data_IF_436213038076
#
_entry.id   IF_436213038076
#
_cell.length_a   1.000
_cell.length_b   1.000
_cell.length_c   1.000
_cell.angle_alpha   90.00
_cell.angle_beta   90.00
_cell.angle_gamma   90.00
#
_symmetry.space_group_name_H-M   'P 1'
#
loop_
_entity.id
_entity.type
_entity.pdbx_description
1 polymer ?
#
# COMPACT_ATOMS: atom_id res chain seq x y z
N UNK A 1 5.92 -0.87 17.96
CA UNK A 1 5.75 -1.74 18.96
C UNK A 1 5.42 -2.67 18.03
N UNK A 2 6.02 -4.21 18.57
CA UNK A 2 6.13 -5.36 18.07
C UNK A 2 5.12 -6.24 19.46
N UNK A 3 4.78 -7.31 18.75
CA UNK A 3 3.44 -8.00 19.40
C UNK A 3 3.48 -9.31 19.05
N UNK A 4 3.90 -10.08 20.03
CA UNK A 4 3.35 -12.07 19.43
C UNK A 4 1.94 -12.35 20.90
N UNK A 5 1.04 -12.48 19.97
CA UNK A 5 -0.32 -12.71 20.56
C UNK A 5 -0.20 -14.44 20.54
N UNK A 6 -0.51 -15.24 21.89
CA UNK A 6 -0.31 -16.52 21.80
C UNK A 6 -1.89 -16.65 22.49
N UNK A 7 -2.49 -17.47 21.78
CA UNK A 7 -3.99 -18.24 22.42
C UNK A 7 -3.59 -19.35 23.20
N UNK A 8 -3.73 -19.29 24.32
CA UNK A 8 -3.37 -20.31 25.30
C UNK A 8 -4.53 -20.96 26.22
N UNK A 9 -4.65 -22.42 26.66
CA UNK A 9 -5.06 -22.71 27.85
C UNK A 9 -5.35 -21.79 29.26
N UNK A 10 -3.55 -21.47 29.38
CA UNK A 10 -3.20 -21.30 30.80
C UNK A 10 -2.38 -20.62 30.21
N UNK A 11 -1.96 -19.21 30.91
CA UNK A 11 -0.57 -18.85 31.23
C UNK A 11 -0.20 -17.97 32.88
N UNK A 12 0.61 -18.75 33.58
CA UNK A 12 0.93 -17.85 34.79
C UNK A 12 2.23 -16.96 34.33
N UNK A 13 2.76 -16.77 35.38
CA UNK A 13 4.19 -15.73 35.84
C UNK A 13 4.13 -15.29 37.01
N UNK A 14 5.68 -15.75 37.32
CA UNK A 14 6.06 -15.15 38.81
C UNK A 14 6.97 -14.42 38.63
N UNK A 15 7.39 -13.44 39.72
CA UNK A 15 8.35 -12.14 39.85
C UNK A 15 9.51 -12.92 40.28
N UNK A 16 10.57 -13.04 39.92
CA UNK A 16 11.94 -13.30 40.18
C UNK A 16 12.69 -12.25 40.86
N UNK A 17 13.20 -11.28 40.59
CA UNK A 17 14.13 -10.65 40.86
C UNK A 17 14.02 -9.10 40.09
N UNK A 18 14.73 -7.83 40.02
CA UNK A 18 14.79 -6.71 38.91
C UNK A 18 15.91 -7.14 37.99
N UNK A 19 14.83 -6.95 36.59
CA UNK A 19 16.14 -7.06 35.27
C UNK A 19 16.43 -5.66 34.67
N UNK A 20 16.28 -4.36 35.35
CA UNK A 20 16.81 -2.89 35.24
C UNK A 20 16.97 -1.99 36.28
N UNK A 21 17.97 -1.49 35.91
CA UNK A 21 18.33 -0.50 37.28
C UNK A 21 17.07 -0.12 38.27
N UNK A 22 15.92 0.42 36.95
CA UNK A 22 14.98 1.28 37.89
C UNK A 22 13.42 0.55 37.24
N UNK A 23 12.75 -0.51 37.85
CA UNK A 23 11.65 -1.12 37.18
C UNK A 23 10.50 -0.37 37.65
N UNK A 24 9.31 -0.76 37.01
CA UNK A 24 8.16 -0.55 37.59
C UNK A 24 7.95 -0.77 38.94
N UNK A 25 7.91 0.62 39.68
CA UNK A 25 7.50 0.31 40.94
C UNK A 25 5.99 -0.25 42.20
N UNK A 26 6.30 -0.40 43.50
CA UNK A 26 5.05 -1.44 44.15
C UNK A 26 5.37 -3.14 43.64
N UNK A 27 5.80 -3.46 42.89
CA UNK A 27 6.15 -4.68 42.89
C UNK A 27 6.82 -5.32 43.94
N UNK A 28 6.45 -6.67 44.59
CA UNK A 28 7.12 -7.41 45.10
C UNK A 28 7.42 -8.80 44.55
N UNK A 29 8.54 -9.37 44.92
CA UNK A 29 8.75 -10.82 44.83
C UNK A 29 8.33 -11.68 45.24
N UNK A 30 8.17 -12.85 44.18
CA UNK A 30 6.77 -13.82 44.56
C UNK A 30 5.70 -13.97 44.01
N UNK A 31 5.02 -12.38 43.79
CA UNK A 31 3.83 -12.00 43.55
C UNK A 31 3.58 -12.40 41.85
N UNK A 32 2.64 -12.94 41.40
CA UNK A 32 2.47 -13.62 40.43
C UNK A 32 0.74 -13.21 39.83
N UNK A 33 0.66 -14.06 38.80
CA UNK A 33 -0.98 -13.76 37.95
C UNK A 33 -0.87 -15.53 37.26
N UNK A 34 -2.63 -15.78 37.53
CA UNK A 34 -2.14 -17.06 36.66
C UNK A 34 -4.09 -16.66 35.89
N UNK A 35 -3.96 -16.70 34.43
CA UNK A 35 -5.02 -16.59 33.68
C UNK A 35 -5.33 -17.74 33.12
N UNK A 36 -6.69 -18.32 32.87
CA UNK A 36 -6.95 -19.50 31.97
C UNK A 36 -7.87 -18.99 30.79
N UNK A 37 -7.62 -19.38 29.91
CA UNK A 37 -8.71 -19.06 28.34
C UNK A 37 -7.97 -18.01 28.24
N UNK A 38 -6.74 -17.70 27.45
CA UNK A 38 -6.14 -16.34 27.54
C UNK A 38 -5.10 -16.12 26.41
N UNK A 39 -5.39 -14.82 25.66
CA UNK A 39 -4.66 -14.45 25.10
C UNK A 39 -3.72 -13.80 25.64
N UNK A 40 -2.32 -14.26 25.39
CA UNK A 40 -1.34 -13.57 25.69
C UNK A 40 -0.81 -12.58 24.99
N UNK A 41 -0.45 -11.12 25.24
CA UNK A 41 -0.20 -10.24 24.30
C UNK A 41 1.57 -9.95 25.34
N UNK A 42 2.78 -10.66 24.16
CA UNK A 42 4.13 -10.26 24.50
C UNK A 42 4.53 -8.81 23.64
N UNK A 43 4.70 -7.88 24.24
CA UNK A 43 4.79 -6.17 23.82
C UNK A 43 5.89 -6.24 23.88
N UNK A 44 6.78 -5.57 23.19
CA UNK A 44 7.71 -5.32 22.95
C UNK A 44 7.78 -3.43 22.27
N UNK A 45 8.08 -2.85 23.08
CA UNK A 45 7.86 -1.05 23.04
C UNK A 45 9.17 -0.81 22.41
N UNK A 46 9.48 0.16 21.34
CA UNK A 46 10.66 0.25 20.39
C UNK A 46 10.50 2.07 20.38
N UNK A 47 11.99 2.47 20.26
CA UNK A 47 12.10 3.96 20.18
C UNK A 47 11.43 4.45 18.96
N UNK A 48 10.87 3.98 17.90
CA UNK A 48 10.27 4.31 17.08
C UNK A 48 8.96 4.83 17.93
N UNK A 49 8.53 4.24 18.80
CA UNK A 49 7.12 4.24 19.12
C UNK A 49 7.23 5.70 20.27
N UNK A 50 7.89 6.00 20.66
CA UNK A 50 8.29 7.55 21.29
C UNK A 50 7.50 8.46 20.47
N UNK A 51 7.58 8.41 19.19
CA UNK A 51 6.85 9.36 18.32
C UNK A 51 5.68 9.18 18.21
N UNK A 52 4.95 8.80 18.75
CA UNK A 52 3.26 9.00 19.34
C UNK A 52 2.60 7.99 19.71
N UNK A 53 3.26 7.75 21.09
CA UNK A 53 2.92 6.08 22.29
C UNK A 53 1.11 6.81 22.46
N UNK A 54 0.28 7.34 22.28
CA UNK A 54 -0.86 7.09 22.87
C UNK A 54 -1.68 6.63 21.31
N UNK A 55 -1.25 7.02 20.14
CA UNK A 55 -1.52 6.22 18.62
C UNK A 55 -0.92 4.98 18.83
N UNK A 56 0.20 4.63 19.03
CA UNK A 56 0.66 3.43 19.27
C UNK A 56 -0.10 2.27 19.91
N UNK A 57 -0.54 2.59 21.03
CA UNK A 57 -1.69 2.40 22.22
C UNK A 57 -2.74 2.24 21.48
N UNK A 58 -3.32 2.95 21.06
CA UNK A 58 -4.62 2.98 20.19
C UNK A 58 -4.80 1.98 19.58
N UNK A 59 -3.84 1.75 18.20
CA UNK A 59 -3.39 0.94 17.33
C UNK A 59 -3.65 -0.79 18.02
N UNK A 60 -2.23 -0.85 19.00
CA UNK A 60 -2.33 -2.29 19.53
C UNK A 60 -3.61 -2.59 20.26
N UNK A 61 -4.11 -1.64 20.60
CA UNK A 61 -5.71 -1.85 21.60
C UNK A 61 -6.62 -2.84 20.63
N UNK A 62 -6.57 -2.00 19.37
CA UNK A 62 -7.65 -2.70 18.32
C UNK A 62 -7.15 -4.11 17.63
N UNK A 63 -5.65 -4.25 17.52
CA UNK A 63 -5.46 -5.47 16.77
C UNK A 63 -5.58 -6.72 17.86
N UNK A 64 -5.14 -6.55 19.40
CA UNK A 64 -5.31 -7.05 20.38
C UNK A 64 -6.98 -7.79 20.62
N UNK A 65 -8.20 -6.78 20.47
CA UNK A 65 -9.26 -6.72 20.48
C UNK A 65 -9.69 -7.61 19.03
N UNK A 66 -9.19 -7.52 17.87
CA UNK A 66 -9.79 -8.15 17.33
C UNK A 66 -9.24 -9.75 16.87
N UNK A 67 -8.15 -10.35 17.63
CA UNK A 67 -7.50 -11.46 17.70
C UNK A 67 -8.07 -11.73 18.66
N UNK A 68 -8.58 -11.55 19.83
CA UNK A 68 -9.08 -12.41 20.58
C UNK A 68 -10.48 -12.01 20.93
N UNK A 69 -11.29 -11.93 19.71
CA UNK A 69 -12.28 -11.91 19.59
C UNK A 69 -12.24 -12.61 17.91
N UNK A 70 -11.46 -13.51 17.47
CA UNK A 70 -11.23 -13.90 16.15
C UNK A 70 -11.10 -15.45 17.22
N UNK A 71 -9.97 -15.48 17.93
CA UNK A 71 -10.38 -16.57 19.03
C UNK A 71 -11.12 -17.00 20.18
N UNK A 72 -12.37 -16.25 20.00
CA UNK A 72 -12.76 -16.27 21.09
C UNK A 72 -12.62 -16.23 22.68
N UNK A 73 -11.27 -15.58 22.56
CA UNK A 73 -10.71 -15.38 24.20
C UNK A 73 -11.31 -13.88 24.60
N UNK A 74 -11.46 -14.45 26.04
CA UNK A 74 -12.62 -12.91 26.60
C UNK A 74 -11.16 -12.58 28.04
N UNK A 75 -10.23 -12.84 28.16
CA UNK A 75 -9.13 -13.26 29.27
C UNK A 75 -7.80 -12.79 28.04
N UNK A 76 -7.13 -11.27 28.64
CA UNK A 76 -5.77 -10.91 28.06
C UNK A 76 -5.14 -10.90 29.16
N UNK A 77 -3.66 -11.05 28.55
CA UNK A 77 -2.51 -10.89 29.71
C UNK A 77 -1.54 -10.08 28.77
N UNK A 78 -1.39 -8.55 29.10
CA UNK A 78 -0.28 -7.98 28.84
C UNK A 78 1.05 -8.11 29.16
N UNK A 79 2.06 -8.74 28.56
CA UNK A 79 3.16 -9.08 28.86
C UNK A 79 4.14 -8.39 28.22
N UNK A 80 5.31 -7.47 29.37
CA UNK A 80 5.88 -6.78 28.64
C UNK A 80 7.25 -7.60 28.42
N UNK A 81 7.68 -7.25 27.06
CA UNK A 81 8.82 -8.61 26.50
C UNK A 81 9.79 -7.86 25.58
N UNK A 82 10.77 -7.54 25.95
CA UNK A 82 11.91 -7.41 25.68
C UNK A 82 12.88 -7.65 24.40
N UNK A 83 12.40 -8.71 24.21
CA UNK A 83 13.25 -9.85 23.43
C UNK A 83 12.34 -9.63 22.08
N UNK A 84 11.68 -9.43 21.35
CA UNK A 84 10.94 -9.24 20.05
C UNK A 84 12.09 -8.12 19.42
N UNK A 85 12.74 -7.21 19.66
CA UNK A 85 13.05 -5.63 18.87
C UNK A 85 15.04 -5.99 20.13
N UNK A 86 15.40 -5.60 18.74
CA UNK A 86 16.70 -4.91 19.32
C UNK A 86 16.89 -3.40 19.71
N UNK A 87 15.82 -2.58 19.38
CA UNK A 87 15.96 -1.57 19.21
C UNK A 87 14.61 -0.97 20.08
N UNK A 88 15.01 -0.87 21.74
CA UNK A 88 14.05 -0.90 22.85
C UNK A 88 13.99 0.68 23.23
N UNK A 89 12.43 1.10 22.97
CA UNK A 89 12.59 1.80 23.92
C UNK A 89 12.50 2.51 25.08
N UNK A 90 12.56 3.78 25.40
CA UNK A 90 13.01 4.63 26.92
C UNK A 90 11.93 3.89 28.27
N UNK A 91 12.06 3.98 29.09
CA UNK A 91 11.04 3.29 30.22
C UNK A 91 10.07 4.13 30.52
N UNK A 92 10.45 5.40 30.56
CA UNK A 92 9.58 6.97 30.87
C UNK A 92 8.31 6.88 29.65
N UNK A 93 8.68 6.35 28.48
CA UNK A 93 7.80 5.86 27.48
C UNK A 93 7.00 4.39 27.20
N UNK A 94 7.58 3.52 27.60
CA UNK A 94 7.17 1.85 27.49
C UNK A 94 6.16 2.12 28.49
N UNK A 95 6.72 2.48 30.26
CA UNK A 95 4.98 2.13 31.26
C UNK A 95 4.34 2.73 30.79
N UNK A 96 3.86 4.26 30.60
CA UNK A 96 2.39 4.93 30.17
C UNK A 96 2.24 4.05 29.26
N UNK A 97 2.78 3.77 28.04
CA UNK A 97 2.36 3.42 27.02
C UNK A 97 1.51 2.36 27.43
N UNK A 98 2.26 0.86 27.98
CA UNK A 98 1.65 -0.22 28.41
C UNK A 98 0.42 -0.08 29.48
N UNK A 99 0.76 0.86 30.16
CA UNK A 99 -0.85 1.23 31.34
C UNK A 99 -1.61 2.08 30.29
N UNK A 100 -1.34 2.27 29.38
CA UNK A 100 -2.11 3.17 28.13
C UNK A 100 -3.16 1.92 27.31
N UNK A 101 -2.58 1.04 27.09
CA UNK A 101 -3.03 0.08 25.72
C UNK A 101 -3.88 -1.08 27.54
N UNK A 102 -3.38 -1.02 28.19
CA UNK A 102 -4.14 -1.71 29.42
C UNK A 102 -5.88 -0.89 29.01
N UNK A 103 -5.82 0.28 29.52
CA UNK A 103 -7.01 0.80 30.21
C UNK A 103 -7.51 0.73 28.72
N UNK A 104 -7.41 0.26 27.13
CA UNK A 104 -7.98 0.65 26.12
C UNK A 104 -8.28 -0.64 25.78
N UNK A 105 -7.79 -1.52 26.41
CA UNK A 105 -8.10 -2.90 26.27
C UNK A 105 -9.53 -2.98 27.10
N UNK A 106 -9.09 -2.77 28.53
CA UNK A 106 -10.25 -2.91 29.22
C UNK A 106 -11.34 -2.44 28.81
N UNK A 107 -11.38 -1.07 28.02
CA UNK A 107 -12.33 -0.56 27.44
C UNK A 107 -13.02 -0.87 26.38
N UNK A 108 -12.67 -2.02 25.94
CA UNK A 108 -13.16 -3.00 24.77
C UNK A 108 -14.22 -4.14 25.43
N UNK A 109 -14.22 -3.90 26.22
CA UNK A 109 -15.03 -5.27 27.53
C UNK A 109 -13.99 -6.44 27.78
N UNK A 110 -13.21 -6.61 27.70
CA UNK A 110 -12.57 -7.71 27.89
C UNK A 110 -11.39 -7.97 29.41
N UNK A 111 -11.45 -8.82 30.09
CA UNK A 111 -10.51 -9.43 31.51
C UNK A 111 -9.25 -9.09 30.94
N UNK A 112 -8.81 -7.79 31.40
CA UNK A 112 -7.20 -7.58 31.06
C UNK A 112 -6.29 -7.54 32.49
N UNK A 113 -5.28 -8.38 32.37
CA UNK A 113 -4.45 -8.60 33.32
C UNK A 113 -3.22 -7.92 32.93
N UNK A 114 -1.94 -6.85 33.46
CA UNK A 114 -0.72 -6.32 32.78
C UNK A 114 0.06 -6.93 33.76
N UNK A 115 1.59 -7.72 33.21
CA UNK A 115 2.36 -7.60 34.13
C UNK A 115 3.19 -6.81 34.11
N UNK A 116 4.00 -6.72 35.37
CA UNK A 116 4.71 -5.10 35.51
C UNK A 116 6.31 -5.50 34.55
N UNK A 117 6.16 -4.30 34.07
CA UNK A 117 7.72 -4.07 33.16
C UNK A 117 9.05 -3.86 34.25
N UNK A 118 10.35 -4.27 33.83
CA UNK A 118 11.34 -4.56 34.14
C UNK A 118 11.93 -5.09 35.00
N UNK A 119 10.81 -6.34 35.32
CA UNK A 119 11.53 -7.46 36.20
C UNK A 119 11.89 -8.70 35.60
N UNK A 120 12.60 -9.60 35.86
CA UNK A 120 12.66 -11.13 35.65
C UNK A 120 11.91 -11.83 35.82
N UNK A 121 10.68 -12.55 35.89
CA UNK A 121 9.33 -13.25 35.57
C UNK A 121 9.91 -14.40 34.59
N UNK A 122 9.20 -15.82 35.57
CA UNK A 122 9.02 -16.84 35.36
C UNK A 122 7.99 -16.89 34.70
N UNK A 123 7.81 -17.93 33.78
CA UNK A 123 5.97 -18.13 33.18
C UNK A 123 6.23 -19.29 32.65
N UNK A 124 4.66 -20.21 32.55
CA UNK A 124 4.30 -21.21 31.69
C UNK A 124 3.56 -20.81 31.00
N UNK A 125 3.27 -21.67 29.75
CA UNK A 125 2.36 -21.07 28.93
C UNK A 125 1.63 -22.57 28.21
N UNK A 126 0.61 -22.50 28.18
CA UNK A 126 0.12 -23.99 27.33
C UNK A 126 -0.99 -23.44 26.47
N UNK A 127 0.40 -23.36 25.36
CA UNK A 127 -0.49 -22.90 24.21
C UNK A 127 -1.73 -23.65 23.30
N UNK A 128 -2.65 -23.50 22.94
CA UNK A 128 -3.69 -24.17 22.19
C UNK A 128 -3.49 -25.14 20.78
N UNK A 129 -2.03 -24.59 19.97
CA UNK A 129 -1.89 -25.15 18.92
C UNK A 129 -2.83 -24.95 17.48
N UNK A 130 -3.51 -24.17 17.48
CA UNK A 130 -4.23 -24.35 15.96
C UNK A 130 -3.73 -22.91 15.21
N UNK A 131 -4.14 -22.85 14.05
CA UNK A 131 -3.77 -21.86 13.09
C UNK A 131 -3.68 -20.64 13.85
N UNK A 132 -4.70 -19.97 14.01
CA UNK A 132 -4.44 -18.63 14.52
C UNK A 132 -4.41 -18.75 16.52
N UNK A 133 -3.29 -19.78 16.95
CA UNK A 133 -2.98 -19.39 18.25
C UNK A 133 -1.57 -18.96 18.07
N UNK A 134 -0.82 -18.95 17.01
CA UNK A 134 0.30 -17.59 17.56
C UNK A 134 0.01 -16.96 16.20
N UNK A 135 0.05 -15.54 16.54
CA UNK A 135 0.34 -14.44 16.01
C UNK A 135 1.26 -13.40 15.97
N UNK A 136 1.90 -12.80 14.75
CA UNK A 136 2.71 -11.54 15.19
C UNK A 136 1.96 -10.44 14.59
N UNK A 137 2.75 -8.98 15.09
CA UNK A 137 1.95 -7.93 14.90
C UNK A 137 3.01 -7.07 15.38
N UNK A 138 3.00 -5.40 14.52
CA UNK A 138 3.98 -4.78 14.53
C UNK A 138 3.04 -3.42 13.84
N UNK A 139 2.97 -2.35 14.98
CA UNK A 139 1.96 -1.74 14.76
C UNK A 139 3.40 -0.57 14.61
N UNK A 140 2.72 0.51 13.59
CA UNK A 140 3.84 1.41 13.25
C UNK A 140 3.30 2.61 13.21
N UNK A 141 3.53 4.39 13.91
CA UNK A 141 3.26 5.08 13.89
C UNK A 141 3.00 6.04 12.71
N UNK A 142 3.55 5.25 11.50
CA UNK A 142 3.83 5.88 9.99
C UNK A 142 2.42 5.10 9.39
N UNK A 143 1.09 5.10 9.76
CA UNK A 143 0.55 5.40 9.04
C UNK A 143 -0.84 6.49 9.30
N UNK A 144 -0.69 7.62 7.68
CA UNK A 144 -1.46 8.87 8.59
C UNK A 144 -2.97 8.21 8.41
N UNK A 145 -3.80 8.52 8.89
CA UNK A 145 -5.60 8.06 8.68
C UNK A 145 -5.54 8.80 7.49
N UNK A 146 -6.36 7.94 6.72
CA UNK A 146 -6.74 8.11 5.61
C UNK A 146 -7.63 9.40 5.53
N UNK A 147 -6.60 11.10 4.61
CA UNK A 147 -8.06 11.55 4.99
C UNK A 147 -9.34 11.34 4.77
N UNK A 148 -10.26 11.92 5.24
CA UNK A 148 -11.68 11.32 5.49
C UNK A 148 -12.00 11.66 3.95
N UNK A 149 -13.04 10.27 2.79
CA UNK A 149 -13.23 10.21 1.57
C UNK A 149 -13.63 11.82 1.55
N UNK A 150 -12.53 12.25 0.25
CA UNK A 150 -13.62 13.18 -0.43
C UNK A 150 -14.82 12.96 -0.98
N UNK A 151 -15.44 13.79 -0.90
CA UNK A 151 -17.10 13.28 -1.62
C UNK A 151 -17.24 13.14 -2.74
N UNK A 152 -16.68 12.25 -3.38
CA UNK A 152 -16.68 12.24 -5.06
C UNK A 152 -18.31 11.73 -6.00
N UNK A 153 -18.49 12.60 -6.48
CA UNK A 153 -20.18 13.01 -7.39
C UNK A 153 -19.61 12.50 -8.65
N UNK A 154 -20.24 11.31 -9.22
CA UNK A 154 -20.34 10.87 -10.60
C UNK A 154 -21.50 11.43 -11.43
N UNK A 155 -20.77 11.83 -12.53
CA UNK A 155 -21.62 11.82 -13.19
C UNK A 155 -21.61 11.20 -15.24
N UNK A 156 -22.45 10.96 -15.38
CA UNK A 156 -22.20 9.85 -17.00
C UNK A 156 -22.29 11.59 -18.42
N UNK A 157 -21.39 11.66 -19.00
CA UNK A 157 -21.43 12.66 -20.26
C UNK A 157 -21.97 12.04 -21.17
N UNK A 158 -22.91 12.04 -21.97
CA UNK A 158 -23.12 11.35 -23.17
C UNK A 158 -22.79 12.29 -24.42
N UNK A 159 -22.99 12.15 -25.61
CA UNK A 159 -22.39 12.35 -26.80
C UNK A 159 -22.87 13.71 -26.99
N UNK A 160 -23.96 14.30 -27.09
CA UNK A 160 -24.48 15.46 -27.04
C UNK A 160 -23.95 16.59 -25.94
N UNK A 161 -23.40 15.69 -24.69
CA UNK A 161 -22.92 16.53 -23.69
C UNK A 161 -23.49 16.99 -22.50
N UNK A 162 -24.57 16.38 -22.54
CA UNK A 162 -25.47 16.58 -21.53
C UNK A 162 -25.06 15.40 -20.40
N UNK A 163 -25.26 16.06 -19.29
CA UNK A 163 -24.73 15.15 -18.06
C UNK A 163 -26.11 14.71 -17.17
N UNK A 164 -25.82 13.63 -16.99
CA UNK A 164 -27.00 12.32 -16.44
C UNK A 164 -26.77 11.75 -15.10
N UNK A 165 -27.25 11.83 -14.37
CA UNK A 165 -26.74 10.91 -13.21
C UNK A 165 -26.64 9.41 -13.09
N UNK A 166 -25.99 8.47 -12.41
CA UNK A 166 -25.39 7.30 -12.79
C UNK A 166 -26.96 6.47 -12.92
N UNK A 167 -27.36 6.62 -11.80
CA UNK A 167 -28.51 5.70 -11.63
C UNK A 167 -29.70 6.02 -12.98
N UNK A 168 -29.88 7.26 -13.54
CA UNK A 168 -30.66 7.57 -14.62
C UNK A 168 -30.38 7.66 -15.79
N UNK A 169 -29.38 7.21 -16.35
CA UNK A 169 -28.56 7.16 -17.48
C UNK A 169 -29.21 5.88 -18.17
N UNK A 170 -29.72 6.11 -19.55
CA UNK A 170 -30.10 5.24 -20.64
C UNK A 170 -29.18 4.48 -21.32
N UNK A 171 -28.80 3.55 -20.69
CA UNK A 171 -27.68 2.69 -21.32
C UNK A 171 -28.58 1.79 -22.89
N UNK A 172 -27.91 1.97 -23.59
CA UNK A 172 -27.76 1.12 -25.06
C UNK A 172 -27.27 -0.03 -24.84
N UNK A 173 -27.95 -0.87 -25.99
CA UNK A 173 -27.86 -2.32 -25.52
C UNK A 173 -26.40 -3.03 -25.40
N UNK A 174 -25.45 -2.27 -26.52
CA UNK A 174 -23.81 -2.19 -26.76
C UNK A 174 -22.93 -1.97 -25.56
N UNK A 175 -23.57 -1.38 -24.66
CA UNK A 175 -23.40 -0.52 -23.52
C UNK A 175 -22.69 -1.16 -22.38
N UNK A 176 -23.14 -2.76 -22.41
CA UNK A 176 -23.00 -3.47 -21.11
C UNK A 176 -21.79 -3.17 -20.64
N UNK A 177 -20.78 -3.19 -21.03
CA UNK A 177 -19.33 -3.05 -20.46
C UNK A 177 -19.43 -1.97 -19.54
N UNK A 178 -19.58 -0.89 -20.06
CA UNK A 178 -19.61 0.25 -19.34
C UNK A 178 -20.38 0.71 -18.51
N UNK A 179 -21.90 0.35 -18.44
CA UNK A 179 -22.60 0.28 -17.52
C UNK A 179 -22.38 -1.15 -16.37
N UNK A 180 -21.91 -2.04 -16.92
CA UNK A 180 -20.77 -2.64 -15.49
C UNK A 180 -19.82 -1.78 -14.33
N UNK A 181 -19.17 -0.59 -15.68
CA UNK A 181 -18.07 -0.33 -15.01
C UNK A 181 -18.50 1.05 -13.90
N UNK A 182 -19.44 1.30 -14.08
CA UNK A 182 -20.83 2.45 -13.73
C UNK A 182 -21.69 1.72 -12.13
N UNK A 183 -21.90 0.70 -12.27
CA UNK A 183 -22.64 0.04 -11.07
C UNK A 183 -21.45 -0.01 -10.19
N UNK A 184 -20.54 -0.52 -10.66
CA UNK A 184 -19.31 -0.84 -9.54
C UNK A 184 -18.42 0.30 -9.02
N UNK A 185 -18.20 1.41 -9.92
CA UNK A 185 -17.35 2.21 -9.80
C UNK A 185 -18.31 3.79 -9.02
N UNK A 186 -19.08 3.89 -10.01
CA UNK A 186 -19.99 4.96 -9.09
C UNK A 186 -21.10 4.40 -8.32
N UNK A 187 -22.08 3.53 -8.82
CA UNK A 187 -23.31 2.88 -7.80
C UNK A 187 -22.26 1.85 -6.59
N UNK A 188 -21.14 1.99 -6.37
CA UNK A 188 -20.29 0.72 -5.54
C UNK A 188 -20.90 -0.54 -5.34
N UNK A 189 -21.92 -1.02 -6.66
CA UNK A 189 -22.48 -2.23 -6.33
C UNK A 189 -21.48 -3.71 -6.98
N UNK A 190 -21.89 -4.25 -5.82
CA UNK A 190 -20.92 -5.56 -5.83
C UNK A 190 -21.03 -6.56 -6.97
N UNK A 191 -20.07 -6.66 -7.52
CA UNK A 191 -20.95 -7.52 -8.97
C UNK A 191 -20.59 -9.53 -8.74
N UNK A 192 -21.15 -10.20 -9.17
CA UNK A 192 -20.66 -11.01 -9.00
C UNK A 192 -19.36 -11.65 -9.95
N UNK A 193 -18.32 -11.82 -8.26
CA UNK A 193 -16.91 -12.04 -8.90
C UNK A 193 -16.47 -13.04 -9.57
N UNK A 194 -15.74 -13.55 -9.86
CA UNK A 194 -14.77 -14.95 -10.24
C UNK A 194 -13.46 -14.96 -10.46
N UNK A 195 -12.82 -16.50 -10.59
CA UNK A 195 -11.38 -16.12 -11.24
C UNK A 195 -11.27 -15.66 -12.68
N UNK A 196 -10.67 -14.72 -12.68
CA UNK A 196 -10.28 -14.29 -14.31
C UNK A 196 -10.37 -15.04 -14.78
N UNK A 197 -10.73 -15.78 -16.28
CA UNK A 197 -9.89 -16.70 -17.22
C UNK A 197 -8.79 -16.39 -17.53
N UNK A 198 -7.97 -14.98 -18.07
CA UNK A 198 -6.90 -14.68 -17.94
C UNK A 198 -5.84 -15.21 -17.25
N UNK A 199 -5.77 -16.09 -16.29
CA UNK A 199 -4.73 -16.39 -15.42
C UNK A 199 -4.17 -17.68 -15.47
N UNK A 200 -5.47 -18.58 -16.45
CA UNK A 200 -5.12 -20.10 -17.27
C UNK A 200 -3.73 -19.38 -18.41
N UNK A 201 -4.47 -18.53 -18.89
CA UNK A 201 -2.86 -18.16 -20.22
C UNK A 201 -2.25 -17.48 -19.81
N UNK A 202 -1.83 -17.07 -18.30
CA UNK A 202 -0.84 -16.72 -17.52
C UNK A 202 0.26 -17.45 -16.94
N UNK A 203 -0.91 -18.81 -16.75
CA UNK A 203 -0.26 -19.78 -16.34
C UNK A 203 0.65 -20.95 -17.43
N UNK A 204 -0.91 -20.62 -18.55
CA UNK A 204 -0.23 -21.31 -20.17
C UNK A 204 1.31 -21.32 -20.49
N UNK A 205 1.46 -19.31 -20.63
CA UNK A 205 2.72 -19.14 -21.10
C UNK A 205 3.65 -18.77 -19.92
N UNK A 206 3.91 -19.19 -19.11
CA UNK A 206 4.80 -19.45 -17.84
C UNK A 206 4.90 -17.75 -17.46
N UNK A 207 4.04 -17.00 -16.81
CA UNK A 207 4.09 -16.05 -16.65
C UNK A 207 3.33 -16.06 -15.19
N UNK A 208 3.97 -16.08 -13.98
CA UNK A 208 3.81 -16.51 -12.50
C UNK A 208 4.53 -15.89 -11.21
N UNK A 209 4.32 -15.70 -10.25
CA UNK A 209 5.08 -15.21 -9.28
C UNK A 209 6.23 -15.74 -8.77
N UNK A 210 7.05 -14.52 -8.70
CA UNK A 210 8.46 -15.09 -8.09
C UNK A 210 8.62 -15.51 -6.10
N UNK A 211 8.78 -16.74 -6.09
CA UNK A 211 8.43 -17.43 -5.11
C UNK A 211 10.04 -16.75 -3.88
N UNK A 212 11.30 -16.32 -4.60
CA UNK A 212 12.03 -15.82 -4.12
C UNK A 212 12.35 -14.15 -3.93
N UNK A 213 11.06 -13.17 -4.39
CA UNK A 213 11.08 -12.23 -4.60
C UNK A 213 9.53 -11.66 -3.30
N UNK A 214 9.48 -10.21 -3.37
CA UNK A 214 8.75 -9.94 -2.46
C UNK A 214 7.49 -10.20 -3.20
N UNK A 215 6.25 -10.51 -2.48
CA UNK A 215 5.00 -10.93 -2.86
C UNK A 215 4.67 -9.56 -4.40
N UNK A 216 3.68 -10.11 -5.53
CA UNK A 216 3.72 -8.96 -6.60
C UNK A 216 4.54 -9.39 -7.54
N UNK A 217 5.43 -9.65 -7.14
CA UNK A 217 6.47 -9.53 -8.29
C UNK A 217 6.59 -11.02 -9.00
N UNK A 218 6.41 -10.53 -10.33
CA UNK A 218 6.31 -11.39 -11.27
C UNK A 218 7.58 -12.54 -12.28
N UNK A 219 7.32 -13.28 -12.60
CA UNK A 219 8.33 -14.22 -13.36
C UNK A 219 7.91 -14.81 -14.58
N UNK A 220 9.02 -14.75 -15.71
CA UNK A 220 8.26 -15.08 -17.30
C UNK A 220 9.58 -16.02 -17.49
N UNK A 221 8.83 -17.09 -17.79
CA UNK A 221 9.56 -18.31 -18.82
C UNK A 221 9.45 -17.72 -20.13
N UNK A 222 10.17 -18.25 -21.13
CA UNK A 222 10.44 -18.44 -22.45
C UNK A 222 9.26 -17.12 -23.26
N UNK A 223 8.17 -18.25 -23.02
CA UNK A 223 7.09 -17.34 -23.71
C UNK A 223 6.33 -16.29 -23.48
N UNK A 224 6.61 -16.06 -22.05
CA UNK A 224 5.76 -15.33 -21.00
C UNK A 224 6.59 -13.70 -21.45
N UNK A 225 8.14 -14.08 -21.53
CA UNK A 225 9.24 -13.07 -21.88
C UNK A 225 8.80 -12.32 -23.69
N UNK A 226 8.89 -13.39 -24.44
CA UNK A 226 8.65 -13.19 -25.60
C UNK A 226 7.70 -12.09 -26.05
N UNK A 227 6.26 -12.54 -25.05
CA UNK A 227 4.89 -11.79 -24.99
C UNK A 227 5.11 -10.48 -24.58
N UNK A 228 5.90 -10.23 -23.50
CA UNK A 228 6.08 -9.01 -23.06
C UNK A 228 7.53 -8.11 -24.03
N UNK A 229 8.10 -8.64 -24.36
CA UNK A 229 9.05 -8.24 -25.63
C UNK A 229 8.22 -7.39 -26.74
N UNK A 230 7.69 -8.38 -27.67
CA UNK A 230 6.65 -7.69 -28.36
C UNK A 230 5.72 -6.94 -28.11
N UNK A 231 5.61 -6.94 -26.92
CA UNK A 231 4.15 -5.63 -26.33
C UNK A 231 5.30 -4.59 -26.62
N UNK A 232 6.35 -5.10 -26.01
CA UNK A 232 6.85 -3.41 -25.75
C UNK A 232 7.72 -2.77 -26.98
N UNK A 233 8.07 -3.64 -27.84
CA UNK A 233 8.24 -2.96 -28.78
C UNK A 233 7.36 -2.13 -29.52
N UNK A 234 5.79 -3.26 -29.47
CA UNK A 234 4.78 -2.37 -30.15
C UNK A 234 4.46 -1.39 -29.42
N UNK A 235 4.82 -1.08 -28.05
CA UNK A 235 4.55 0.15 -27.57
C UNK A 235 4.85 1.51 -28.49
N UNK A 236 6.60 0.86 -28.57
CA UNK A 236 7.67 2.26 -29.07
C UNK A 236 7.09 1.92 -30.00
N UNK A 237 6.51 1.29 -31.74
CA UNK A 237 6.04 1.47 -32.53
C UNK A 237 5.13 2.78 -32.52
N UNK A 238 3.96 2.29 -31.81
CA UNK A 238 2.75 3.56 -31.53
C UNK A 238 3.11 4.41 -31.14
N UNK A 239 4.12 4.50 -30.28
CA UNK A 239 4.21 5.85 -29.48
C UNK A 239 5.28 6.68 -30.80
N UNK A 240 6.01 6.28 -31.85
CA UNK A 240 6.76 6.65 -32.56
C UNK A 240 5.59 7.16 -33.77
N UNK A 241 4.37 6.59 -34.21
CA UNK A 241 3.93 6.98 -35.18
C UNK A 241 3.06 7.97 -35.52
N UNK A 242 3.25 8.68 -33.60
CA UNK A 242 2.36 10.17 -33.73
C UNK A 242 3.17 11.03 -34.34
N UNK A 243 3.87 10.73 -35.38
CA UNK A 243 4.25 11.84 -36.20
C UNK A 243 4.79 12.95 -35.69
N UNK A 244 4.99 13.19 -34.48
CA UNK A 244 6.32 13.89 -33.65
C UNK A 244 7.48 13.48 -33.71
N UNK A 245 8.57 14.12 -33.14
CA UNK A 245 10.01 13.57 -32.86
C UNK A 245 9.88 12.81 -31.48
N UNK A 246 9.90 11.46 -31.12
CA UNK A 246 10.05 11.10 -30.12
C UNK A 246 11.43 10.03 -30.24
N UNK A 247 11.97 10.66 -28.71
CA UNK A 247 13.06 10.23 -28.18
C UNK A 247 13.01 9.37 -27.19
N UNK A 248 13.54 7.81 -27.74
CA UNK A 248 13.76 6.63 -26.39
C UNK A 248 14.95 7.60 -25.49
N UNK A 249 14.26 7.51 -24.28
CA UNK A 249 15.38 7.63 -23.22
C UNK A 249 15.04 6.29 -22.00
N UNK A 250 16.25 6.36 -20.91
CA UNK A 250 16.06 5.41 -20.28
C UNK A 250 16.86 5.97 -18.94
N UNK A 251 16.30 5.76 -17.69
CA UNK A 251 17.06 6.09 -16.45
C UNK A 251 17.02 5.01 -15.51
N UNK A 252 16.78 6.05 -14.09
CA UNK A 252 16.96 4.75 -12.90
C UNK A 252 16.01 4.71 -12.02
N UNK A 253 15.95 3.39 -11.27
CA UNK A 253 14.56 3.01 -10.53
C UNK A 253 14.51 3.45 -8.89
N UNK A 254 16.01 4.53 -8.58
CA UNK A 254 16.12 5.03 -7.07
C UNK A 254 16.21 6.40 -7.29
N UNK A 255 15.77 6.97 -6.14
CA UNK A 255 15.62 8.68 -6.36
C UNK A 255 15.52 9.11 -5.05
N UNK A 256 16.35 9.67 -4.03
CA UNK A 256 16.62 10.52 -3.69
C UNK A 256 15.25 11.56 -2.29
N UNK A 257 14.62 10.68 -1.49
CA UNK A 257 13.91 11.60 -0.94
C UNK A 257 14.05 12.48 -0.24
N UNK A 258 14.69 13.21 -0.08
CA UNK A 258 15.19 14.26 0.18
C UNK A 258 15.12 15.37 -0.92
N UNK A 259 15.04 15.32 -1.72
CA UNK A 259 14.67 15.94 -3.37
C UNK A 259 13.29 16.87 -3.25
N UNK A 260 13.07 17.84 -3.48
CA UNK A 260 11.78 18.38 -3.57
C UNK A 260 11.21 17.92 -4.54
N UNK A 261 11.06 17.91 -5.80
CA UNK A 261 10.52 16.94 -6.65
C UNK A 261 9.89 15.48 -6.98
N UNK A 262 10.77 14.79 -6.12
CA UNK A 262 10.74 13.57 -5.59
C UNK A 262 9.81 13.27 -4.57
N UNK A 263 10.13 14.57 -3.40
CA UNK A 263 9.14 13.90 -1.86
C UNK A 263 8.08 15.09 -2.50
N UNK A 264 7.71 15.78 -3.41
CA UNK A 264 5.92 16.22 -3.32
C UNK A 264 5.53 14.75 -4.06
N UNK A 265 5.95 14.67 -5.06
CA UNK A 265 5.27 13.40 -6.12
C UNK A 265 5.27 12.18 -5.15
N UNK A 266 6.24 11.94 -4.51
CA UNK A 266 5.81 10.86 -3.43
C UNK A 266 5.01 10.78 -2.36
N UNK A 267 4.68 11.85 -1.78
CA UNK A 267 3.30 12.81 -1.25
C UNK A 267 1.96 12.04 -1.54
N UNK A 268 1.71 12.24 -2.94
CA UNK A 268 0.39 11.92 -3.89
C UNK A 268 0.55 10.26 -4.07
N UNK A 269 1.51 9.23 -3.52
CA UNK A 269 1.21 7.75 -3.30
C UNK A 269 1.38 7.23 -2.08
N UNK A 270 1.73 8.09 -1.31
CA UNK A 270 1.61 7.92 0.13
C UNK A 270 2.53 6.50 0.74
N UNK A 271 2.01 5.85 1.61
CA UNK A 271 2.65 4.63 2.29
C UNK A 271 2.59 3.61 1.20
N UNK A 272 2.69 3.84 0.26
CA UNK A 272 3.03 2.91 -1.28
C UNK A 272 4.32 2.89 -1.61
N UNK A 273 5.30 3.48 -1.05
CA UNK A 273 6.80 3.24 -1.82
C UNK A 273 7.47 2.35 -1.30
N UNK A 274 8.65 1.92 -2.25
CA UNK A 274 9.57 0.93 -1.45
C UNK A 274 10.65 1.97 -0.87
N UNK A 275 10.77 1.77 0.08
CA UNK A 275 11.62 2.92 0.42
C UNK A 275 13.40 1.60 0.94
N UNK A 276 14.11 2.28 0.59
CA UNK A 276 15.74 2.01 0.35
C UNK A 276 16.42 2.69 1.19
N UNK A 277 16.88 2.36 2.64
CA UNK A 277 17.94 2.97 3.13
C UNK A 277 19.70 3.00 2.72
N UNK A 278 20.42 4.02 2.15
CA UNK A 278 21.74 3.66 1.65
C UNK A 278 22.57 4.77 2.12
N UNK A 279 23.55 4.66 2.80
CA UNK A 279 24.24 5.49 2.97
C UNK A 279 24.29 6.82 3.65
N UNK A 280 23.06 6.61 5.11
CA UNK A 280 21.93 7.58 5.61
C UNK A 280 21.72 8.34 4.66
N UNK A 281 20.72 8.15 3.57
CA UNK A 281 19.88 8.60 2.67
C UNK A 281 18.77 7.45 2.21
N UNK A 282 17.56 8.43 2.42
CA UNK A 282 16.40 7.80 2.41
C UNK A 282 15.76 7.29 0.72
N UNK A 283 16.43 6.44 0.09
CA UNK A 283 16.12 6.73 -1.17
C UNK A 283 14.55 5.84 -1.80
N UNK A 284 13.69 6.33 -2.60
CA UNK A 284 12.42 5.67 -2.86
C UNK A 284 12.82 4.62 -4.10
N UNK A 285 11.98 3.71 -4.14
CA UNK A 285 12.00 3.07 -5.66
C UNK A 285 11.02 4.47 -6.65
N UNK A 286 10.98 3.88 -7.91
CA UNK A 286 10.53 4.87 -8.80
C UNK A 286 8.90 3.93 -8.89
N UNK A 287 8.02 5.03 -8.81
CA UNK A 287 6.49 4.38 -8.63
C UNK A 287 5.79 4.82 -10.34
N UNK A 288 6.49 5.51 -11.20
CA UNK A 288 5.96 6.70 -11.93
C UNK A 288 7.54 6.36 -13.03
N UNK A 289 7.59 6.37 -13.85
CA UNK A 289 8.77 6.67 -14.88
C UNK A 289 8.78 8.47 -14.88
N UNK A 290 7.78 9.11 -14.54
CA UNK A 290 7.78 10.61 -15.15
C UNK A 290 8.84 11.72 -14.38
N UNK A 291 9.55 11.16 -13.68
CA UNK A 291 10.52 11.69 -12.72
C UNK A 291 11.72 12.06 -13.07
N UNK A 292 11.94 10.21 -13.67
CA UNK A 292 13.17 10.43 -14.39
C UNK A 292 13.57 11.54 -16.15
N UNK A 293 12.09 10.89 -16.81
CA UNK A 293 12.25 11.76 -17.91
C UNK A 293 12.31 13.55 -18.00
N UNK A 294 11.38 14.07 -16.79
CA UNK A 294 11.46 15.41 -16.15
C UNK A 294 13.16 16.06 -15.61
N UNK A 295 13.62 14.87 -15.33
CA UNK A 295 15.33 15.33 -14.41
C UNK A 295 15.97 15.58 -15.62
N UNK A 296 15.87 14.41 -16.70
CA UNK A 296 16.73 14.40 -17.99
C UNK A 296 16.64 15.07 -18.86
N UNK A 297 15.30 15.74 -19.05
CA UNK A 297 14.79 16.81 -19.93
C UNK A 297 15.12 18.49 -19.43
N UNK A 298 15.38 18.63 -18.40
CA UNK A 298 15.36 20.23 -17.70
C UNK A 298 16.68 20.40 -18.38
N UNK A 299 17.59 19.36 -18.53
CA UNK A 299 19.19 19.29 -18.47
C UNK A 299 19.22 19.85 -20.07
N UNK A 300 18.85 19.13 -20.97
CA UNK A 300 18.19 19.76 -22.35
C UNK A 300 18.29 20.85 -22.89
N UNK A 301 19.33 21.47 -23.65
CA UNK A 301 19.09 22.70 -24.46
C UNK A 301 17.60 22.52 -25.51
N UNK A 302 16.84 23.08 -25.60
CA UNK A 302 15.46 23.16 -26.17
C UNK A 302 14.94 24.08 -26.86
N UNK A 303 14.68 24.71 -27.94
CA UNK A 303 14.78 26.21 -29.09
C UNK A 303 12.66 25.42 -28.95
N UNK A 304 12.22 26.55 -28.90
CA UNK A 304 10.60 26.88 -29.26
C UNK A 304 10.19 25.88 -30.86
N UNK A 305 11.14 26.13 -31.55
CA UNK A 305 11.22 25.54 -33.30
C UNK A 305 11.52 24.28 -33.18
N UNK A 306 11.31 23.34 -32.12
CA UNK A 306 11.93 22.02 -31.68
C UNK A 306 10.67 21.35 -30.95
N UNK A 307 9.75 21.75 -30.75
CA UNK A 307 8.66 21.67 -29.93
C UNK A 307 7.49 22.14 -30.88
N UNK A 308 6.68 20.91 -30.85
CA UNK A 308 6.52 19.23 -29.85
C UNK A 308 7.51 18.25 -30.24
N UNK A 309 7.71 18.06 -29.11
CA UNK A 309 8.60 16.80 -29.17
C UNK A 309 8.24 15.91 -27.91
N UNK A 310 8.56 14.34 -28.33
CA UNK A 310 8.58 13.40 -26.69
C UNK A 310 9.35 12.98 -26.23
N UNK A 311 9.65 12.22 -25.51
CA UNK A 311 10.45 11.35 -24.43
C UNK A 311 9.54 10.34 -24.32
N UNK A 312 10.03 9.01 -24.80
CA UNK A 312 9.65 7.60 -24.09
C UNK A 312 10.30 6.62 -23.57
N UNK A 313 10.07 6.05 -22.01
CA UNK A 313 10.71 5.41 -21.48
C UNK A 313 9.76 3.98 -21.13
N UNK A 314 10.42 2.76 -21.72
CA UNK A 314 9.44 1.58 -20.57
C UNK A 314 10.37 1.59 -19.43
N UNK A 315 9.53 1.88 -18.34
CA UNK A 315 10.03 2.12 -16.88
C UNK A 315 9.45 0.77 -16.03
N UNK A 316 10.62 0.38 -15.60
CA UNK A 316 10.15 -0.34 -14.07
C UNK A 316 9.79 0.35 -12.80
N UNK A 317 8.29 0.21 -12.74
CA UNK A 317 8.04 0.79 -11.48
C UNK A 317 7.26 0.02 -10.56
N UNK A 318 7.58 0.58 -9.32
CA UNK A 318 7.55 -0.03 -7.74
C UNK A 318 5.86 0.87 -6.99
N UNK A 319 5.26 -0.25 -6.46
CA UNK A 319 4.43 0.03 -5.63
C UNK A 319 3.59 -0.92 -4.75
N UNK A 320 4.01 -0.46 -3.36
CA UNK A 320 4.12 -1.64 -2.63
C UNK A 320 2.70 -1.55 -2.13
N UNK A 321 1.75 -2.43 -3.13
CA UNK A 321 0.46 -2.74 -3.26
C UNK A 321 0.03 -3.67 -1.75
N UNK A 322 -1.16 -4.14 -1.22
CA UNK A 322 -1.57 -4.64 -0.18
C UNK A 322 -1.16 -6.25 -0.67
N UNK A 323 -0.93 -7.24 -0.02
CA UNK A 323 -0.87 -8.46 -0.61
C UNK A 323 -1.87 -8.92 -0.66
N UNK A 324 -3.10 -8.48 -0.42
CA UNK A 324 -4.43 -9.45 -0.62
C UNK A 324 -5.17 -8.88 -1.67
N UNK A 325 -4.68 -7.70 -2.09
CA UNK A 325 -4.94 -7.26 -3.59
C UNK A 325 -4.24 -7.23 -4.61
N UNK A 326 -3.13 -8.36 -4.33
CA UNK A 326 -2.62 -8.51 -5.82
C UNK A 326 -3.16 -9.47 -6.76
N UNK A 327 -2.85 -9.56 -8.07
CA UNK A 327 -3.42 -10.35 -9.26
C UNK A 327 -2.47 -10.18 -10.09
N UNK A 328 -2.02 -11.33 -10.89
CA UNK A 328 -0.88 -11.39 -11.52
C UNK A 328 -1.86 -10.41 -12.77
N UNK A 329 -0.70 -9.69 -13.52
CA UNK A 329 -0.75 -9.07 -14.77
C UNK A 329 -1.83 -8.23 -14.55
N UNK A 330 -2.35 -7.85 -13.16
CA UNK A 330 -3.89 -7.20 -13.21
C UNK A 330 -3.18 -6.02 -11.90
N UNK A 331 -2.84 -6.43 -11.17
CA UNK A 331 -2.16 -5.56 -9.55
C UNK A 331 -1.15 -6.00 -8.95
N UNK A 332 0.22 -5.33 -9.72
CA UNK A 332 1.57 -6.26 -9.20
C UNK A 332 2.15 -5.18 -7.62
N UNK A 333 3.33 -5.35 -7.59
CA UNK A 333 4.19 -4.54 -6.97
C UNK A 333 5.27 -4.27 -7.85
N UNK A 334 5.81 -4.72 -8.76
CA UNK A 334 6.68 -4.67 -10.12
C UNK A 334 5.80 -4.37 -11.27
N UNK A 335 5.70 -3.37 -12.25
CA UNK A 335 4.91 -3.30 -13.00
C UNK A 335 6.06 -2.85 -14.48
N UNK A 336 5.88 -3.31 -15.51
CA UNK A 336 6.57 -2.37 -16.89
C UNK A 336 5.18 -1.14 -17.49
N UNK A 337 6.06 -0.52 -17.03
CA UNK A 337 5.26 1.10 -17.39
C UNK A 337 5.92 2.11 -18.84
N UNK A 338 4.86 1.25 -20.04
CA UNK A 338 5.09 2.27 -21.13
C UNK A 338 4.65 3.57 -20.77
N UNK A 339 5.88 4.66 -21.11
CA UNK A 339 5.38 6.20 -20.34
C UNK A 339 6.29 7.04 -21.78
N UNK A 340 5.34 8.31 -22.18
CA UNK A 340 5.14 9.31 -23.13
C UNK A 340 5.05 10.28 -22.53
N UNK A 341 6.32 11.58 -22.52
CA UNK A 341 5.93 12.88 -22.03
C UNK A 341 6.04 13.71 -23.21
N UNK A 342 5.25 14.17 -23.43
CA UNK A 342 5.63 15.06 -24.73
C UNK A 342 5.25 16.77 -23.99
N UNK A 343 6.40 17.47 -25.07
CA UNK A 343 6.69 18.89 -24.14
C UNK A 343 5.93 19.07 -25.48
N UNK A 344 5.11 20.65 -25.22
CA UNK A 344 4.74 21.77 -26.17
C UNK A 344 4.84 22.80 -25.73
N UNK A 345 4.59 23.58 -26.97
CA UNK A 345 4.87 25.25 -26.77
C UNK A 345 3.92 25.61 -26.01
N UNK A 346 2.83 25.61 -26.14
CA UNK A 346 1.77 26.04 -25.45
C UNK A 346 0.60 25.37 -25.16
N UNK A 347 -0.64 25.51 -24.72
CA UNK A 347 -1.87 25.09 -24.08
C UNK A 347 -2.61 24.95 -25.59
N UNK A 348 -2.42 25.56 -26.28
CA UNK A 348 -3.66 24.95 -27.63
C UNK A 348 -2.53 24.18 -28.53
N UNK A 349 -1.05 23.90 -28.28
CA UNK A 349 -0.43 23.05 -28.78
C UNK A 349 -1.09 21.64 -27.98
N UNK A 350 -0.51 21.86 -26.58
CA UNK A 350 -0.64 20.65 -25.76
C UNK A 350 -2.30 19.92 -26.32
N UNK A 351 -3.27 20.81 -26.36
CA UNK A 351 -4.17 20.20 -26.60
C UNK A 351 -4.68 19.43 -28.12
N UNK A 352 -4.15 20.04 -29.07
CA UNK A 352 -3.58 19.95 -30.16
C UNK A 352 -3.12 18.07 -30.50
N UNK A 353 -2.25 17.84 -29.89
CA UNK A 353 -0.84 16.59 -29.58
C UNK A 353 -2.06 15.83 -28.62
N UNK A 354 -2.51 16.19 -27.49
CA UNK A 354 -3.40 15.47 -26.72
C UNK A 354 -4.83 14.94 -27.40
N UNK A 355 -5.38 15.56 -28.46
CA UNK A 355 -5.76 14.76 -28.92
C UNK A 355 -5.65 13.75 -30.29
N UNK A 356 -4.51 13.74 -30.56
CA UNK A 356 -3.62 13.32 -31.58
C UNK A 356 -3.24 11.89 -30.98
N UNK A 357 -2.81 11.92 -29.78
CA UNK A 357 -2.42 11.11 -28.97
C UNK A 357 -4.03 10.17 -28.79
N UNK A 358 -4.68 10.78 -27.96
CA UNK A 358 -6.01 10.13 -27.37
C UNK A 358 -6.64 9.48 -28.59
N UNK A 359 -6.74 10.01 -29.76
CA UNK A 359 -7.35 9.06 -31.13
C UNK A 359 -6.44 8.03 -31.33
N UNK A 360 -4.84 8.26 -30.89
CA UNK A 360 -4.63 6.71 -31.19
C UNK A 360 -4.65 5.51 -29.96
N UNK A 361 -4.97 5.81 -29.22
CA UNK A 361 -5.00 5.23 -28.11
C UNK A 361 -6.18 4.25 -28.80
N UNK A 362 -7.55 5.08 -28.97
CA UNK A 362 -8.28 4.99 -29.24
C UNK A 362 -8.58 4.11 -30.73
N UNK A 363 -7.54 4.01 -31.78
CA UNK A 363 -7.08 2.80 -32.90
C UNK A 363 -6.59 1.84 -32.39
N UNK A 364 -5.67 1.88 -30.97
CA UNK A 364 -5.01 0.60 -30.72
C UNK A 364 -6.20 -0.23 -30.08
N UNK A 365 -6.71 0.39 -28.75
CA UNK A 365 -7.96 -0.72 -28.49
C UNK A 365 -9.09 -1.24 -29.33
N UNK A 366 -9.52 -0.62 -30.08
CA UNK A 366 -10.74 -0.78 -31.21
C UNK A 366 -9.97 -2.22 -31.63
N UNK A 367 -8.88 -2.19 -32.25
CA UNK A 367 -7.85 -3.27 -32.97
C UNK A 367 -8.13 -4.57 -32.30
N UNK A 368 -8.37 -4.83 -30.74
CA UNK A 368 -8.95 -5.75 -29.79
C UNK A 368 -10.45 -6.33 -29.96
N UNK A 369 -10.85 -5.32 -30.72
CA UNK A 369 -12.52 -5.34 -30.49
C UNK A 369 -12.96 -4.76 -29.57
N UNK A 370 -12.28 -4.20 -28.40
CA UNK A 370 -12.73 -3.22 -27.05
C UNK A 370 -12.47 -1.69 -27.50
N UNK A 371 -13.35 -1.21 -26.71
CA UNK A 371 -13.82 0.36 -26.61
C UNK A 371 -13.48 0.91 -25.06
N UNK A 372 -12.83 2.23 -24.80
CA UNK A 372 -12.17 2.55 -23.66
C UNK A 372 -13.30 3.74 -23.70
N UNK A 373 -13.15 4.05 -22.26
CA UNK A 373 -14.29 5.03 -22.02
C UNK A 373 -13.22 5.87 -21.06
N UNK A 374 -13.49 7.44 -21.36
CA UNK A 374 -13.12 8.68 -20.65
C UNK A 374 -13.50 8.54 -19.48
N UNK A 375 -12.49 8.97 -18.72
CA UNK A 375 -12.91 9.50 -17.23
C UNK A 375 -12.50 10.66 -16.95
N UNK A 376 -13.06 11.64 -16.46
CA UNK A 376 -12.32 12.84 -16.04
C UNK A 376 -12.32 13.09 -14.67
N UNK A 377 -11.59 13.72 -14.15
CA UNK A 377 -12.00 13.93 -12.52
C UNK A 377 -11.79 15.71 -12.63
N UNK A 378 -12.96 16.18 -12.74
CA UNK A 378 -12.59 17.33 -12.05
C UNK A 378 -12.52 17.57 -10.66
N UNK A 379 -11.73 18.59 -10.29
CA UNK A 379 -11.47 19.32 -8.72
C UNK A 379 -12.23 20.84 -8.67
N UNK A 380 -13.38 20.41 -7.97
CA UNK A 380 -14.18 21.56 -7.39
C UNK A 380 -12.84 21.97 -6.54
N UNK A 381 -12.57 23.57 -7.18
CA UNK A 381 -12.19 24.35 -7.02
C UNK A 381 -12.04 25.14 -5.59
N UNK A 382 -13.20 24.21 -4.85
CA UNK A 382 -13.77 25.00 -3.38
C UNK A 382 -12.31 24.59 -1.89
N UNK A 383 -11.92 23.92 -2.14
CA UNK A 383 -10.66 23.77 -1.09
C UNK A 383 -9.43 24.03 -1.10
N UNK A 384 -9.51 24.88 -1.58
CA UNK A 384 -8.39 26.09 -1.36
C UNK A 384 -8.32 27.26 -0.44
N UNK A 385 -8.00 27.06 0.69
CA UNK A 385 -8.28 28.41 1.62
C UNK A 385 -7.22 27.52 2.57
#
# INVERSE_FOLDING_TARGET
MRMLLIHADSFAYKIKSKAVAEPEEGVREGLGALMKEVLVAFCTVEKRDEKNPELVASRAAREISEVASKVGAKNVMIYPYAHLSSDLGSKDVAIPLLKSLEAKVKARRLNVHRSPFGWYKSFSLNCKGHPLSELSRSITVEEEESPAPLKTEYAIMDEEGELHPPEEYPYKREEGEFKTLVMKEALKRELPGGKPRFLEYCSKFGIEWEPYSDVGHMRYEPEGNLIFELISEYAWQVASSLGIPIFSVRGTNMFNLAEAPVREHAKLFGEKLYEVEADGRTLVLRYAACHQQFSMVKDWIASYRQVPFGTFELADSYRLERSGELLLCFRVRKLHMPDLHVYCRDLENAKEISLKIHKKIYEEIRKLGREYVSIYNDFDSITQR
#
